data_IF_805321457212
#
_entry.id   IF_805321457212
#
_cell.length_a   1.000
_cell.length_b   1.000
_cell.length_c   1.000
_cell.angle_alpha   90.00
_cell.angle_beta   90.00
_cell.angle_gamma   90.00
#
_symmetry.space_group_name_H-M   'P 1'
#
loop_
_entity.id
_entity.type
_entity.pdbx_description
1 polymer ?
#
# COMPACT_ATOMS: atom_id res chain seq x y z
N UNK A 1 -5.99 39.74 -1.55
CA UNK A 1 -7.47 38.28 -2.05
C UNK A 1 -6.28 37.80 -3.08
N UNK A 2 -6.08 39.08 -4.84
CA UNK A 2 -5.18 38.63 -5.70
C UNK A 2 -3.83 37.70 -5.65
N UNK A 3 -2.98 37.97 -4.59
CA UNK A 3 -1.77 37.22 -4.55
C UNK A 3 -2.47 35.75 -4.03
N UNK A 4 -3.19 35.54 -3.05
CA UNK A 4 -3.87 34.07 -2.49
C UNK A 4 -4.32 33.61 -3.81
N UNK A 5 -5.15 34.23 -4.72
CA UNK A 5 -5.71 33.77 -6.08
C UNK A 5 -4.46 33.40 -7.01
N UNK A 6 -3.35 33.57 -7.06
CA UNK A 6 -2.18 33.72 -7.81
C UNK A 6 -1.48 32.21 -7.74
N UNK A 7 -1.18 32.45 -6.38
CA UNK A 7 -0.83 30.78 -5.58
C UNK A 7 -1.80 29.79 -5.72
N UNK A 8 -2.90 29.78 -5.68
CA UNK A 8 -4.19 28.82 -5.98
C UNK A 8 -3.72 28.83 -6.94
N UNK A 9 -3.85 29.45 -8.29
CA UNK A 9 -3.85 29.09 -9.62
C UNK A 9 -2.72 28.48 -9.70
N UNK A 10 -1.53 28.55 -9.63
CA UNK A 10 -0.46 28.05 -9.25
C UNK A 10 -0.28 26.15 -9.18
N UNK A 11 -0.62 26.47 -8.07
CA UNK A 11 -1.06 25.29 -7.36
C UNK A 11 -1.33 24.41 -8.36
N UNK A 12 -2.87 24.60 -8.42
CA UNK A 12 -3.72 23.99 -9.53
C UNK A 12 -2.68 23.53 -10.80
N UNK A 13 -1.79 24.65 -11.25
CA UNK A 13 -1.86 24.11 -12.72
C UNK A 13 -0.84 23.09 -12.24
N UNK A 14 0.37 23.24 -10.92
CA UNK A 14 1.13 22.03 -10.87
C UNK A 14 0.33 20.75 -11.02
N UNK A 15 -0.50 20.95 -10.16
CA UNK A 15 -1.22 19.61 -9.97
C UNK A 15 -1.98 18.68 -11.14
N UNK A 16 -2.28 19.58 -12.40
CA UNK A 16 -3.04 19.38 -13.37
C UNK A 16 -1.57 18.90 -14.12
N UNK A 17 -0.99 19.38 -14.59
CA UNK A 17 0.26 18.89 -15.32
C UNK A 17 0.89 17.75 -14.76
N UNK A 18 1.06 17.42 -13.46
CA UNK A 18 1.66 16.54 -12.74
C UNK A 18 0.61 15.01 -12.83
N UNK A 19 -0.83 15.20 -12.50
CA UNK A 19 -1.86 14.56 -12.92
C UNK A 19 -1.50 13.86 -13.79
N UNK A 20 -1.68 15.03 -14.78
CA UNK A 20 -2.22 14.56 -16.75
C UNK A 20 -0.68 13.49 -17.20
N UNK A 21 0.63 14.31 -16.76
CA UNK A 21 1.92 13.46 -16.74
C UNK A 21 1.99 12.30 -16.31
N UNK A 22 1.74 12.36 -14.93
CA UNK A 22 1.82 10.82 -14.53
C UNK A 22 1.09 9.61 -14.94
N UNK A 23 -0.59 10.21 -15.01
CA UNK A 23 -1.21 9.07 -15.67
C UNK A 23 -0.67 8.62 -16.96
N UNK A 24 -0.45 9.48 -17.74
CA UNK A 24 -0.03 9.19 -19.25
C UNK A 24 0.90 8.38 -18.88
N UNK A 25 2.49 9.02 -18.81
CA UNK A 25 3.59 8.00 -18.76
C UNK A 25 3.41 6.88 -17.73
N UNK A 26 2.11 6.82 -17.02
CA UNK A 26 2.10 5.65 -16.08
C UNK A 26 1.35 4.70 -16.98
N UNK A 27 0.28 4.86 -17.97
CA UNK A 27 -0.44 4.30 -18.56
C UNK A 27 0.44 3.69 -19.53
N UNK A 28 1.72 4.16 -20.34
CA UNK A 28 2.39 3.81 -21.62
C UNK A 28 3.48 3.02 -20.73
N UNK A 29 3.89 3.21 -19.54
CA UNK A 29 4.84 2.04 -18.84
C UNK A 29 3.98 1.09 -18.16
N UNK A 30 2.98 0.68 -17.63
CA UNK A 30 2.26 0.24 -17.42
C UNK A 30 2.02 -0.91 -18.28
N UNK A 31 1.19 -0.43 -19.65
CA UNK A 31 0.75 -1.18 -20.51
C UNK A 31 2.20 -2.08 -21.21
N UNK A 32 2.71 -1.50 -21.80
CA UNK A 32 3.95 -2.01 -22.24
C UNK A 32 5.57 -2.80 -21.73
N UNK A 33 5.91 -2.73 -20.35
CA UNK A 33 6.99 -2.75 -19.26
C UNK A 33 5.80 -3.83 -18.49
N UNK A 34 4.56 -3.16 -17.93
CA UNK A 34 4.15 -4.48 -16.46
C UNK A 34 3.08 -5.41 -17.05
N UNK A 35 2.06 -5.41 -18.17
CA UNK A 35 1.43 -6.13 -18.67
C UNK A 35 2.26 -6.72 -19.93
N UNK A 36 2.81 -5.94 -20.88
CA UNK A 36 3.47 -6.20 -22.15
C UNK A 36 2.87 -7.21 -23.07
N UNK A 37 2.03 -8.59 -22.71
CA UNK A 37 1.39 -9.80 -23.43
C UNK A 37 0.09 -9.23 -23.49
N UNK A 38 -0.88 -7.71 -22.72
CA UNK A 38 -2.10 -7.92 -23.04
C UNK A 38 -2.33 -6.42 -22.84
N UNK A 39 -2.43 -5.74 -23.94
CA UNK A 39 -3.57 -4.15 -24.38
C UNK A 39 -4.01 -3.78 -22.87
N UNK A 40 -3.45 -2.93 -22.10
CA UNK A 40 -4.44 -2.21 -20.88
C UNK A 40 -5.54 -1.74 -21.21
N UNK A 41 -6.03 -1.34 -22.45
CA UNK A 41 -6.78 -0.86 -23.33
C UNK A 41 -7.86 -1.75 -23.29
N UNK A 42 -7.40 -3.32 -23.84
CA UNK A 42 -7.89 -3.68 -24.03
C UNK A 42 -8.78 -4.68 -22.94
N UNK A 43 -7.99 -5.00 -22.02
CA UNK A 43 -8.38 -5.49 -20.05
C UNK A 43 -9.20 -4.41 -19.53
N UNK A 44 -9.20 -3.05 -19.75
CA UNK A 44 -9.95 -2.29 -19.03
C UNK A 44 -11.32 -1.81 -19.64
N UNK A 45 -11.42 -2.12 -20.83
CA UNK A 45 -12.30 -1.49 -21.63
C UNK A 45 -12.82 -2.36 -22.72
N UNK A 46 -12.39 -3.31 -22.88
CA UNK A 46 -13.33 -4.49 -23.97
C UNK A 46 -13.66 -5.42 -22.85
N UNK A 47 -13.04 -5.96 -22.31
CA UNK A 47 -12.69 -7.22 -21.11
C UNK A 47 -13.51 -6.69 -19.60
N UNK A 48 -13.82 -5.62 -19.58
CA UNK A 48 -14.44 -4.88 -18.50
C UNK A 48 -13.39 -5.57 -17.13
N UNK A 49 -12.30 -5.64 -16.81
CA UNK A 49 -11.45 -6.54 -16.15
C UNK A 49 -11.24 -5.59 -14.51
N UNK A 50 -12.40 -5.57 -13.96
CA UNK A 50 -11.88 -5.39 -12.53
C UNK A 50 -10.74 -4.99 -11.57
N UNK A 51 -9.83 -6.13 -11.87
CA UNK A 51 -9.07 -6.66 -11.50
C UNK A 51 -7.74 -5.70 -11.84
N UNK A 52 -7.66 -5.67 -13.20
CA UNK A 52 -6.76 -5.07 -13.66
C UNK A 52 -6.69 -3.68 -13.40
N UNK A 53 -8.08 -2.97 -13.41
CA UNK A 53 -8.55 -1.57 -12.65
C UNK A 53 -8.34 -1.22 -11.37
N UNK A 54 -7.99 -2.06 -10.57
CA UNK A 54 -8.07 -2.21 -9.15
C UNK A 54 -6.48 -2.40 -9.06
N UNK A 55 -5.39 -2.84 -9.69
CA UNK A 55 -3.89 -2.70 -9.88
C UNK A 55 -3.06 -1.61 -10.38
N UNK A 56 -4.01 -0.97 -11.61
CA UNK A 56 -3.65 0.03 -12.39
C UNK A 56 -3.64 1.11 -11.72
N UNK A 57 -4.90 1.71 -11.15
CA UNK A 57 -5.09 2.51 -10.81
C UNK A 57 -4.46 2.31 -9.11
N UNK A 58 -4.80 1.46 -8.20
CA UNK A 58 -4.72 1.30 -6.75
C UNK A 58 -3.10 1.00 -6.48
N UNK A 59 -1.94 -0.05 -7.16
CA UNK A 59 -1.14 -0.13 -6.79
C UNK A 59 0.37 0.65 -7.91
N UNK A 60 -0.29 1.32 -8.73
CA UNK A 60 0.18 2.18 -9.98
C UNK A 60 0.35 3.74 -9.97
N UNK A 61 -1.00 3.83 -10.19
CA UNK A 61 -1.38 5.00 -10.43
C UNK A 61 -1.40 5.98 -9.11
N UNK A 62 -1.99 5.83 -8.58
CA UNK A 62 -2.54 6.67 -7.35
C UNK A 62 -1.14 6.60 -6.27
N UNK A 63 -0.37 5.61 -6.11
CA UNK A 63 0.83 5.56 -5.37
C UNK A 63 1.42 6.77 -5.87
N UNK A 64 2.11 6.72 -7.48
CA UNK A 64 2.73 7.87 -8.14
C UNK A 64 2.44 8.88 -7.82
N UNK A 65 1.02 9.48 -7.97
CA UNK A 65 0.15 10.70 -7.76
C UNK A 65 0.36 11.30 -6.33
N UNK A 66 0.18 10.36 -5.22
CA UNK A 66 0.57 10.69 -3.65
C UNK A 66 1.74 10.37 -3.65
N UNK A 67 3.17 10.18 -4.04
CA UNK A 67 4.43 10.17 -3.60
C UNK A 67 5.24 11.56 -4.60
N UNK A 68 4.35 12.03 -5.75
CA UNK A 68 4.43 13.11 -6.40
C UNK A 68 4.32 14.38 -5.47
N UNK A 69 2.81 14.18 -4.98
CA UNK A 69 2.18 15.23 -4.30
C UNK A 69 2.72 15.70 -2.53
N UNK A 70 3.31 14.65 -2.61
CA UNK A 70 4.46 14.61 -1.08
C UNK A 70 5.68 15.42 -1.51
N UNK A 71 6.50 15.00 -3.14
CA UNK A 71 7.55 15.57 -2.79
C UNK A 71 7.66 16.99 -3.30
N UNK A 72 6.41 17.13 -4.16
CA UNK A 72 6.29 19.01 -4.20
C UNK A 72 6.41 19.89 -3.03
N UNK A 73 6.11 19.37 -1.69
CA UNK A 73 6.03 20.34 -0.47
C UNK A 73 7.73 21.15 -0.25
N UNK A 74 9.06 20.08 -0.66
CA UNK A 74 10.38 21.18 -0.60
C UNK A 74 10.10 22.11 -2.15
N UNK A 75 10.16 21.73 -2.94
CA UNK A 75 10.20 22.77 -4.19
C UNK A 75 9.88 24.16 -3.85
N UNK A 76 10.42 24.70 -3.30
CA UNK A 76 10.12 26.61 -3.45
C UNK A 76 11.12 27.14 -4.14
N UNK A 77 11.51 27.45 -5.55
CA UNK A 77 12.11 28.06 -6.19
C UNK A 77 11.37 29.35 -6.83
N UNK A 78 12.35 30.60 -6.16
CA UNK A 78 12.09 31.74 -6.95
C UNK A 78 11.27 31.59 -8.98
N UNK A 79 11.36 30.14 -9.61
CA UNK A 79 11.68 30.17 -10.74
C UNK A 79 10.55 28.86 -10.63
N UNK A 80 9.25 29.40 -11.05
CA UNK A 80 8.47 28.33 -11.86
C UNK A 80 8.71 27.16 -12.72
N UNK A 81 9.41 27.19 -13.61
CA UNK A 81 9.75 25.92 -14.75
C UNK A 81 10.71 25.03 -14.00
N UNK A 82 12.09 25.89 -12.92
CA UNK A 82 12.48 24.58 -12.02
C UNK A 82 11.49 24.23 -11.22
N UNK A 83 10.43 24.73 -10.83
CA UNK A 83 9.65 23.66 -9.71
C UNK A 83 8.82 22.59 -10.73
N UNK A 84 8.53 23.31 -11.56
CA UNK A 84 8.19 22.27 -12.47
C UNK A 84 8.56 20.86 -12.89
N UNK A 85 10.17 21.32 -13.45
CA UNK A 85 10.73 20.36 -13.74
C UNK A 85 11.17 19.08 -12.61
N UNK A 86 11.53 19.65 -10.87
CA UNK A 86 11.79 19.10 -9.97
C UNK A 86 10.70 17.66 -10.10
N UNK A 87 9.60 18.77 -10.07
CA UNK A 87 8.01 18.00 -9.99
C UNK A 87 7.80 16.99 -10.75
N UNK A 88 8.19 17.70 -12.14
CA UNK A 88 8.10 16.52 -12.96
C UNK A 88 9.05 15.17 -12.91
N UNK A 89 10.16 15.81 -12.62
CA UNK A 89 11.74 14.16 -12.21
C UNK A 89 11.21 13.70 -11.12
N UNK A 90 10.67 14.45 -10.14
CA UNK A 90 10.07 13.43 -9.06
C UNK A 90 8.94 12.39 -9.09
N UNK A 91 8.10 12.58 -10.24
CA UNK A 91 6.85 12.06 -10.77
C UNK A 91 7.65 10.88 -11.73
N UNK A 92 8.50 11.14 -12.69
CA UNK A 92 8.80 10.52 -13.52
C UNK A 92 9.95 8.99 -12.91
N UNK A 93 10.56 9.52 -11.66
CA UNK A 93 11.42 8.60 -10.43
C UNK A 93 10.39 7.90 -10.06
N UNK A 94 9.84 8.10 -9.55
CA UNK A 94 8.42 7.47 -8.63
C UNK A 94 8.02 6.51 -9.92
N UNK A 95 7.32 6.80 -10.89
CA UNK A 95 7.21 5.71 -11.99
C UNK A 95 8.17 4.30 -12.01
N UNK A 96 9.34 5.19 -12.47
CA UNK A 96 10.49 4.23 -12.22
C UNK A 96 10.05 3.01 -11.25
N UNK A 97 10.68 3.30 -10.03
CA UNK A 97 10.73 2.82 -8.46
C UNK A 97 9.45 2.03 -8.69
N UNK A 98 8.31 2.47 -8.84
CA UNK A 98 7.36 1.38 -8.48
C UNK A 98 6.63 0.33 -10.21
N UNK A 99 7.46 0.99 -10.43
CA UNK A 99 7.14 -0.30 -11.76
C UNK A 99 8.58 -1.16 -11.90
N UNK A 100 9.72 -1.23 -11.07
CA UNK A 100 10.68 -2.22 -10.31
C UNK A 100 10.00 -2.56 -9.47
N UNK A 101 9.22 -2.04 -8.77
CA UNK A 101 8.76 -2.59 -7.51
C UNK A 101 7.59 -4.04 -7.72
N UNK A 102 6.78 -3.78 -8.66
CA UNK A 102 6.05 -4.44 -9.64
C UNK A 102 6.60 -5.33 -10.35
N UNK A 103 7.62 -5.04 -11.12
CA UNK A 103 8.18 -6.37 -11.81
C UNK A 103 9.02 -7.32 -10.39
N UNK A 104 9.50 -6.37 -9.34
CA UNK A 104 9.93 -7.74 -8.22
C UNK A 104 8.84 -8.41 -8.03
N UNK A 105 7.82 -7.87 -7.44
CA UNK A 105 6.70 -8.81 -6.78
C UNK A 105 5.96 -9.63 -7.58
N UNK A 106 5.68 -9.47 -9.09
CA UNK A 106 5.66 -10.60 -9.96
C UNK A 106 6.80 -12.04 -9.92
N UNK A 107 8.15 -11.31 -10.03
CA UNK A 107 8.65 -12.46 -9.98
C UNK A 107 8.99 -12.92 -9.00
N UNK A 108 8.59 -12.56 -7.56
CA UNK A 108 8.72 -13.25 -6.29
C UNK A 108 7.46 -13.94 -6.02
N UNK A 109 6.24 -13.48 -6.57
CA UNK A 109 5.19 -14.56 -6.42
C UNK A 109 5.34 -15.21 -7.42
N UNK A 110 5.94 -15.36 -8.73
CA UNK A 110 5.70 -16.46 -10.01
C UNK A 110 6.77 -17.70 -8.92
N UNK A 111 7.41 -17.25 -7.88
CA UNK A 111 8.67 -18.37 -7.56
C UNK A 111 7.75 -18.98 -6.39
N UNK A 112 6.36 -18.69 -6.02
CA UNK A 112 5.71 -19.63 -5.04
C UNK A 112 5.13 -20.60 -5.78
N UNK A 113 5.35 -21.54 -5.25
CA UNK A 113 4.66 -22.92 -5.96
C UNK A 113 3.67 -23.20 -4.96
N UNK A 114 2.51 -23.48 -5.51
CA UNK A 114 1.31 -23.97 -4.64
C UNK A 114 1.36 -25.11 -4.63
N UNK A 115 1.56 -26.45 -4.02
CA UNK A 115 1.65 -27.86 -4.36
C UNK A 115 0.64 -28.33 -4.31
N UNK A 116 -0.84 -27.79 -4.77
CA UNK A 116 -1.41 -28.97 -4.54
C UNK A 116 -2.64 -28.84 -6.09
N UNK A 117 -1.66 -29.25 -7.09
CA UNK A 117 -2.01 -29.29 -9.07
C UNK A 117 -2.50 -27.90 -8.85
N UNK A 118 -2.09 -26.83 -8.94
CA UNK A 118 -2.41 -25.62 -9.46
C UNK A 118 -1.27 -25.46 -10.44
N UNK A 119 0.28 -25.87 -10.50
CA UNK A 119 1.49 -25.12 -10.49
C UNK A 119 1.77 -24.00 -10.24
N UNK A 120 2.93 -23.09 -10.65
CA UNK A 120 3.39 -22.36 -10.62
C UNK A 120 2.14 -20.62 -10.90
N UNK A 121 2.35 -19.81 -9.73
CA UNK A 121 1.27 -18.79 -9.74
C UNK A 121 1.91 -17.96 -11.00
N UNK A 122 1.27 -17.23 -11.59
CA UNK A 122 1.68 -16.31 -12.50
C UNK A 122 0.69 -14.81 -12.12
N UNK A 123 1.69 -14.07 -11.82
CA UNK A 123 1.00 -12.79 -11.09
C UNK A 123 0.04 -11.82 -12.50
N UNK A 124 0.56 -11.64 -13.69
CA UNK A 124 -0.30 -11.22 -14.78
C UNK A 124 -1.08 -12.02 -15.20
N UNK A 125 -1.34 -13.35 -15.27
CA UNK A 125 -2.07 -14.51 -15.49
C UNK A 125 -3.25 -14.25 -14.80
N UNK A 126 -3.12 -14.19 -13.28
CA UNK A 126 -4.22 -14.40 -12.07
C UNK A 126 -4.91 -13.02 -12.67
N UNK A 127 -3.99 -12.27 -12.44
CA UNK A 127 -5.14 -10.72 -13.08
C UNK A 127 -5.47 -9.94 -14.28
N UNK A 128 -4.86 -10.57 -15.58
CA UNK A 128 -5.34 -9.95 -16.81
C UNK A 128 -5.96 -11.34 -17.28
N UNK A 129 -5.90 -12.60 -16.98
CA UNK A 129 -6.80 -13.41 -17.34
C UNK A 129 -7.79 -13.98 -16.70
N UNK A 130 -7.78 -14.25 -15.66
CA UNK A 130 -8.58 -14.90 -14.20
C UNK A 130 -9.66 -13.78 -13.48
N UNK A 131 -8.76 -12.39 -14.23
CA UNK A 131 -9.47 -11.12 -13.19
C UNK A 131 -9.33 -11.31 -11.88
N UNK A 132 -8.56 -12.04 -11.30
CA UNK A 132 -8.71 -12.54 -9.89
C UNK A 132 -8.10 -10.66 -9.08
N UNK A 133 -9.53 -10.29 -8.53
CA UNK A 133 -9.49 -9.24 -7.66
C UNK A 133 -8.08 -9.24 -6.02
N UNK A 134 -8.68 -10.60 -5.71
CA UNK A 134 -7.41 -10.78 -4.42
C UNK A 134 -6.03 -10.64 -5.10
N UNK A 135 -5.54 -11.13 -6.39
CA UNK A 135 -4.22 -11.21 -6.38
C UNK A 135 -3.85 -9.32 -6.91
N UNK A 136 -4.64 -8.59 -7.14
CA UNK A 136 -5.05 -6.83 -7.60
C UNK A 136 -5.36 -6.34 -6.27
N UNK A 137 -5.57 -6.90 -5.36
CA UNK A 137 -5.65 -6.18 -4.16
C UNK A 137 -4.02 -6.82 -3.04
N UNK A 138 -3.67 -7.90 -3.30
CA UNK A 138 -2.32 -7.95 -2.93
C UNK A 138 -1.31 -6.87 -3.48
N UNK A 139 -1.41 -6.89 -4.45
CA UNK A 139 -0.34 -6.09 -5.15
C UNK A 139 -0.67 -4.31 -4.80
N UNK A 140 -2.11 -4.18 -4.67
CA UNK A 140 -2.33 -2.58 -3.92
C UNK A 140 -1.40 -2.52 -2.57
N UNK A 141 -1.73 -3.49 -1.58
CA UNK A 141 -1.08 -3.59 -0.17
C UNK A 141 0.62 -3.75 -0.25
N UNK A 142 0.94 -4.30 -1.43
CA UNK A 142 2.66 -4.34 -1.35
C UNK A 142 2.62 -3.11 -2.07
N UNK A 143 1.92 -2.45 -3.16
CA UNK A 143 2.34 -0.70 -3.15
C UNK A 143 2.36 0.03 -2.26
N UNK A 144 1.16 0.27 -1.05
CA UNK A 144 0.84 0.85 -0.12
C UNK A 144 1.83 0.90 1.05
N UNK A 145 2.71 -0.49 1.36
CA UNK A 145 4.01 -0.23 2.05
C UNK A 145 5.12 0.01 1.80
N UNK A 146 5.30 -0.10 0.56
CA UNK A 146 6.72 0.80 -0.26
C UNK A 146 6.30 2.50 -0.48
N UNK A 147 4.98 2.52 -0.73
CA UNK A 147 5.05 3.75 -0.66
C UNK A 147 5.31 4.93 0.66
N UNK A 148 4.93 4.26 1.71
CA UNK A 148 5.68 4.19 3.00
C UNK A 148 6.78 4.62 3.37
N UNK A 149 7.78 3.58 2.45
CA UNK A 149 8.78 3.21 2.79
C UNK A 149 9.86 4.36 1.98
N UNK A 150 9.33 4.60 0.85
CA UNK A 150 9.72 5.69 0.16
C UNK A 150 8.96 7.44 0.78
N UNK A 151 8.41 7.34 1.57
CA UNK A 151 8.43 8.59 2.34
C UNK A 151 9.07 8.95 3.50
N UNK A 152 9.84 7.64 3.95
CA UNK A 152 10.50 7.63 5.08
C UNK A 152 12.05 8.13 4.60
N UNK A 153 12.23 7.78 2.93
CA UNK A 153 13.27 8.55 2.67
C UNK A 153 13.03 9.99 2.01
N UNK A 154 13.64 10.72 3.25
CA UNK A 154 14.10 11.98 2.52
C UNK A 154 15.47 12.10 1.85
N UNK A 155 15.17 12.89 0.57
CA UNK A 155 16.67 13.19 -0.32
C UNK A 155 17.20 13.90 0.46
N UNK A 156 16.64 15.18 0.81
CA UNK A 156 17.57 16.49 1.73
C UNK A 156 18.52 15.70 2.61
N UNK A 157 17.64 15.04 3.58
CA UNK A 157 18.00 14.45 5.02
C UNK A 157 19.39 13.35 4.63
N UNK A 158 19.30 12.61 3.13
CA UNK A 158 20.57 11.71 2.89
C UNK A 158 21.99 13.26 2.42
N UNK A 159 21.62 13.86 1.87
CA UNK A 159 21.79 15.01 1.45
C UNK A 159 22.99 15.48 2.30
N UNK A 160 22.42 15.72 3.82
CA UNK A 160 22.59 16.38 4.76
C UNK A 160 23.36 15.21 5.56
N UNK A 161 23.56 13.87 5.31
CA UNK A 161 24.44 13.01 5.95
C UNK A 161 23.90 12.22 6.86
N UNK A 162 22.20 12.09 7.00
CA UNK A 162 21.60 11.31 7.58
C UNK A 162 20.89 10.20 7.13
N UNK A 163 22.03 9.78 6.33
CA UNK A 163 21.82 8.74 5.50
C UNK A 163 21.44 6.90 6.38
N UNK A 164 22.05 7.17 7.40
CA UNK A 164 22.42 5.88 7.96
C UNK A 164 21.21 5.97 9.07
N UNK A 165 20.49 7.01 9.55
CA UNK A 165 19.28 6.83 10.33
C UNK A 165 18.41 6.54 9.80
N UNK A 166 17.69 7.23 8.17
CA UNK A 166 16.68 6.74 7.64
C UNK A 166 16.80 5.47 7.10
N UNK A 167 18.26 4.63 7.41
CA UNK A 167 18.39 3.25 6.54
C UNK A 167 18.06 2.89 7.21
N UNK A 168 18.20 3.25 9.02
CA UNK A 168 17.62 2.40 9.87
C UNK A 168 16.31 1.94 10.36
N UNK A 169 15.44 3.81 10.42
CA UNK A 169 14.35 3.99 10.62
C UNK A 169 13.53 2.70 9.42
N UNK A 170 14.22 3.15 8.11
CA UNK A 170 13.43 1.92 7.29
C UNK A 170 13.60 -0.07 7.45
N UNK A 171 14.46 -0.25 8.03
CA UNK A 171 14.67 -1.18 8.64
C UNK A 171 13.61 -1.51 9.82
N UNK A 172 13.41 -0.40 10.53
CA UNK A 172 12.52 -0.68 11.64
C UNK A 172 11.36 -0.94 11.03
N UNK A 173 11.00 0.08 10.27
CA UNK A 173 9.71 -0.38 9.59
C UNK A 173 9.30 -1.57 9.22
N UNK A 174 10.16 -2.01 7.87
CA UNK A 174 10.22 -3.41 7.25
C UNK A 174 10.02 -4.32 8.32
N UNK A 175 11.09 -4.49 9.36
CA UNK A 175 10.93 -5.73 10.36
C UNK A 175 9.24 -5.86 11.00
N UNK A 176 8.95 -4.58 11.48
CA UNK A 176 7.68 -4.62 12.58
C UNK A 176 6.78 -4.99 11.19
N UNK A 177 6.80 -4.68 9.96
CA UNK A 177 5.81 -5.18 9.02
C UNK A 177 5.72 -6.52 8.54
N UNK A 178 6.74 -6.89 8.39
CA UNK A 178 7.11 -8.04 8.17
C UNK A 178 6.95 -8.73 9.27
N UNK A 179 6.87 -9.05 10.85
CA UNK A 179 6.62 -9.76 11.59
C UNK A 179 5.00 -9.74 11.74
N UNK A 180 4.28 -8.14 11.70
CA UNK A 180 3.03 -8.31 11.63
C UNK A 180 2.39 -9.24 10.70
N UNK A 181 2.69 -9.18 9.37
CA UNK A 181 1.94 -10.11 8.19
C UNK A 181 2.34 -11.43 8.89
N UNK A 182 3.46 -12.27 9.27
CA UNK A 182 3.77 -13.03 9.31
C UNK A 182 2.61 -13.43 10.65
N UNK A 183 2.46 -12.69 11.57
CA UNK A 183 1.65 -13.23 12.70
C UNK A 183 0.15 -12.92 11.98
N UNK A 184 -0.23 -12.87 11.18
CA UNK A 184 -1.31 -12.10 10.55
C UNK A 184 -2.01 -13.63 9.95
N UNK A 185 -0.62 -13.95 8.73
CA UNK A 185 -0.88 -15.33 7.99
C UNK A 185 -0.84 -16.09 8.85
N UNK A 186 0.14 -16.37 10.41
CA UNK A 186 -0.06 -17.62 11.46
C UNK A 186 -1.15 -18.14 12.02
N UNK A 187 -2.37 -16.45 12.23
CA UNK A 187 -3.96 -16.73 12.96
C UNK A 187 -4.46 -17.10 11.44
N UNK A 188 -4.41 -16.92 10.12
CA UNK A 188 -5.00 -17.59 9.08
C UNK A 188 -4.81 -19.27 8.91
N UNK A 189 -3.67 -19.59 9.35
CA UNK A 189 -3.15 -20.65 9.50
C UNK A 189 -4.24 -21.89 9.65
N UNK A 190 -4.94 -21.86 10.95
CA UNK A 190 -5.54 -21.98 11.42
C UNK A 190 -6.58 -22.63 10.72
N UNK A 191 -7.08 -22.12 9.29
CA UNK A 191 -8.06 -22.27 8.51
C UNK A 191 -8.17 -22.54 7.21
N UNK A 192 -7.19 -21.26 6.72
CA UNK A 192 -6.76 -21.21 5.43
C UNK A 192 -5.31 -20.93 5.20
N UNK A 193 -4.68 -20.62 4.08
CA UNK A 193 -3.66 -20.14 3.87
C UNK A 193 -3.57 -18.28 3.05
N UNK A 194 -3.23 -17.25 3.24
CA UNK A 194 -3.60 -15.94 2.76
C UNK A 194 -3.39 -16.50 1.27
N UNK A 195 -2.08 -16.84 0.73
CA UNK A 195 -1.64 -17.36 -0.64
C UNK A 195 -2.99 -17.79 -1.73
N UNK A 196 -3.38 -18.82 -0.68
CA UNK A 196 -4.50 -19.98 -1.22
C UNK A 196 -5.65 -18.84 -1.23
N UNK A 197 -6.19 -18.10 -0.40
CA UNK A 197 -7.47 -17.04 -0.88
C UNK A 197 -7.27 -16.60 -1.75
N UNK A 198 -5.84 -15.37 -1.84
CA UNK A 198 -5.42 -14.68 -2.56
C UNK A 198 -5.91 -15.14 -4.00
N UNK A 199 -4.74 -15.98 -4.56
CA UNK A 199 -4.32 -16.27 -5.73
C UNK A 199 -5.06 -18.32 -6.40
N UNK A 200 -5.35 -18.43 -5.64
CA UNK A 200 -6.29 -19.62 -5.80
C UNK A 200 -7.67 -19.81 -5.79
N UNK A 201 -8.33 -19.31 -4.70
CA UNK A 201 -9.89 -19.31 -4.46
C UNK A 201 -10.10 -18.23 -4.80
N UNK A 202 -9.55 -17.23 -5.42
CA UNK A 202 -9.85 -15.78 -6.01
C UNK A 202 -10.26 -15.29 -4.99
N UNK A 203 -10.66 -15.16 -3.78
CA UNK A 203 -10.86 -14.23 -2.52
C UNK A 203 -11.34 -12.83 -2.38
N UNK A 204 -11.97 -11.87 -3.02
CA UNK A 204 -11.29 -10.81 -2.70
C UNK A 204 -11.83 -9.91 -1.40
N UNK A 205 -12.50 -10.69 -0.51
CA UNK A 205 -13.32 -10.14 0.75
C UNK A 205 -11.69 -10.24 1.75
N UNK A 206 -10.67 -11.25 1.42
CA UNK A 206 -9.32 -11.90 1.68
C UNK A 206 -8.12 -10.89 1.40
N UNK A 207 -8.72 -10.38 0.33
CA UNK A 207 -7.69 -9.16 -0.29
C UNK A 207 -7.74 -7.50 0.12
N UNK A 208 -9.27 -7.21 0.57
CA UNK A 208 -10.07 -6.33 1.27
C UNK A 208 -9.43 -6.76 2.68
N UNK A 209 -9.19 -7.26 3.28
CA UNK A 209 -8.83 -7.73 5.23
C UNK A 209 -7.63 -7.47 4.73
N UNK A 210 -6.69 -7.95 4.41
CA UNK A 210 -5.35 -7.94 3.97
C UNK A 210 -4.75 -6.30 3.88
N UNK A 211 -5.54 -5.93 2.74
CA UNK A 211 -5.42 -4.06 2.44
C UNK A 211 -5.90 -3.50 3.92
N UNK A 212 -6.66 -3.69 4.68
CA UNK A 212 -7.17 -2.92 5.79
C UNK A 212 -6.15 -3.17 7.43
N UNK A 213 -5.52 -4.34 6.71
CA UNK A 213 -4.79 -4.96 7.89
C UNK A 213 -3.56 -4.42 7.80
N UNK A 214 -2.62 -4.04 6.50
CA UNK A 214 -1.38 -3.04 6.40
C UNK A 214 -1.70 -1.82 6.23
N UNK A 215 -2.71 -1.39 6.17
CA UNK A 215 -3.21 0.02 6.48
C UNK A 215 -3.30 0.39 7.86
N UNK A 216 -3.61 -0.44 8.79
CA UNK A 216 -3.67 -0.25 10.29
C UNK A 216 -2.44 -0.48 10.67
N UNK A 217 -1.65 -1.34 10.44
CA UNK A 217 -0.14 -1.63 10.78
C UNK A 217 1.03 -0.29 10.29
N UNK A 218 0.65 -0.22 9.16
CA UNK A 218 1.37 1.59 8.71
C UNK A 218 1.04 2.67 9.07
N UNK A 219 -0.36 2.56 9.77
CA UNK A 219 -0.67 4.25 10.42
C UNK A 219 -0.04 4.20 11.85
N UNK A 220 0.01 2.87 12.77
CA UNK A 220 0.70 2.67 13.64
C UNK A 220 2.31 2.69 13.80
N UNK A 221 2.97 2.31 12.52
CA UNK A 221 4.40 2.52 12.59
C UNK A 221 5.00 3.85 12.12
N UNK A 222 3.76 4.77 11.35
CA UNK A 222 4.36 5.77 10.48
C UNK A 222 3.98 7.24 11.49
N UNK A 223 2.67 6.73 12.39
CA UNK A 223 2.29 7.60 13.36
C UNK A 223 3.89 7.69 14.90
N UNK A 224 4.24 6.64 15.36
CA UNK A 224 5.14 6.26 16.16
C UNK A 224 6.05 6.88 15.39
N UNK A 225 6.87 6.48 14.52
CA UNK A 225 8.07 6.87 13.45
C UNK A 225 7.94 8.98 13.75
N UNK A 226 7.11 9.27 13.06
CA UNK A 226 6.57 10.84 13.00
C UNK A 226 6.61 11.58 13.94
N UNK A 227 6.07 10.94 15.54
CA UNK A 227 5.97 11.28 17.08
C UNK A 227 7.36 11.48 17.76
N UNK A 228 8.30 10.60 17.54
CA UNK A 228 9.37 10.37 17.99
C UNK A 228 10.31 10.79 16.79
N UNK A 229 10.93 12.51 16.79
CA UNK A 229 11.73 12.63 16.28
C UNK A 229 13.20 12.23 16.81
N UNK A 230 14.17 12.33 15.52
CA UNK A 230 15.51 12.02 16.06
C UNK A 230 16.39 11.85 17.27
N UNK A 231 15.87 12.43 18.13
CA UNK A 231 16.08 12.78 19.43
C UNK A 231 16.00 11.29 20.30
N UNK A 232 15.39 10.59 19.67
CA UNK A 232 14.69 9.19 20.91
C UNK A 232 15.43 8.07 20.64
N UNK A 233 15.98 7.41 21.69
CA UNK A 233 16.68 5.94 21.33
C UNK A 233 16.10 5.34 20.32
N UNK A 234 16.98 4.99 19.38
CA UNK A 234 15.98 3.74 18.85
C UNK A 234 15.19 2.49 19.73
N UNK A 235 15.97 2.30 20.06
CA UNK A 235 15.11 0.89 21.03
C UNK A 235 13.88 1.82 21.39
N UNK A 236 13.76 2.84 22.16
CA UNK A 236 12.37 3.65 22.55
C UNK A 236 11.36 3.36 21.56
N UNK A 237 11.86 3.87 20.12
CA UNK A 237 10.74 3.79 19.35
C UNK A 237 9.91 2.15 18.60
N UNK A 238 11.35 1.65 19.00
CA UNK A 238 10.91 0.03 18.18
C UNK A 238 10.12 -0.28 19.21
N UNK A 239 10.61 -0.42 20.80
CA UNK A 239 9.55 -0.73 21.71
C UNK A 239 8.22 -0.23 21.80
N UNK A 240 7.96 1.13 21.51
CA UNK A 240 6.59 1.69 21.14
C UNK A 240 5.90 0.64 20.19
N UNK A 241 6.52 0.59 19.34
CA UNK A 241 5.85 0.10 17.91
C UNK A 241 5.85 -1.21 18.60
N UNK A 242 6.43 -2.01 18.71
CA UNK A 242 6.37 -2.83 19.50
C UNK A 242 5.15 -3.44 20.14
N UNK A 243 4.83 -2.69 21.31
CA UNK A 243 4.15 -2.83 22.29
C UNK A 243 2.74 -2.03 21.44
N UNK A 244 2.70 -1.34 20.55
CA UNK A 244 1.42 -0.78 20.37
C UNK A 244 0.47 -1.71 18.97
N UNK A 245 1.41 -2.52 18.22
CA UNK A 245 1.45 -3.89 17.13
C UNK A 245 0.66 -4.81 18.44
N UNK A 246 1.16 -5.04 19.22
CA UNK A 246 0.50 -6.09 20.60
C UNK A 246 -1.08 -5.35 21.36
N UNK A 247 -1.07 -4.48 21.49
CA UNK A 247 -2.28 -4.05 21.97
C UNK A 247 -3.02 -3.98 20.34
N UNK A 248 -3.26 -3.40 19.15
CA UNK A 248 -3.54 -3.91 17.88
C UNK A 248 -3.91 -5.11 18.02
N UNK A 249 -3.29 -6.37 18.28
CA UNK A 249 -3.64 -7.39 18.43
C UNK A 249 -4.67 -8.05 19.12
N UNK A 250 -4.27 -7.56 20.00
CA UNK A 250 -5.10 -7.74 21.15
C UNK A 250 -6.95 -7.47 21.60
N UNK A 251 -7.01 -5.68 20.55
CA UNK A 251 -7.96 -4.82 20.73
C UNK A 251 -8.71 -5.72 19.48
N UNK A 252 -8.09 -6.11 18.49
CA UNK A 252 -8.32 -6.95 17.20
C UNK A 252 -9.06 -7.58 17.54
N UNK A 253 -8.80 -9.10 18.31
CA UNK A 253 -9.60 -10.03 18.63
C UNK A 253 -10.63 -9.95 19.76
N UNK A 254 -10.58 -9.11 20.84
CA UNK A 254 -11.21 -8.47 21.34
C UNK A 254 -12.74 -7.96 20.87
N UNK A 255 -12.66 -7.24 19.78
CA UNK A 255 -13.79 -6.43 19.08
C UNK A 255 -14.56 -7.24 17.87
N UNK A 256 -13.40 -8.32 17.93
CA UNK A 256 -14.26 -9.71 16.69
C UNK A 256 -14.96 -9.85 18.22
N UNK A 257 -14.58 -10.50 19.04
CA UNK A 257 -15.37 -11.71 19.83
C UNK A 257 -16.08 -10.98 20.19
N UNK A 258 -16.38 -9.56 20.63
CA UNK A 258 -17.33 -8.71 21.29
C UNK A 258 -18.68 -8.74 19.56
N UNK A 259 -18.28 -8.16 18.74
CA UNK A 259 -19.10 -8.53 17.58
C UNK A 259 -19.79 -9.41 17.39
N UNK A 260 -18.84 -10.78 17.15
CA UNK A 260 -19.70 -12.28 17.01
C UNK A 260 -20.21 -12.20 18.10
N UNK A 261 -20.22 -12.07 19.45
CA UNK A 261 -21.04 -12.39 20.39
C UNK A 261 -22.45 -11.46 20.53
N UNK A 262 -22.60 -10.32 19.95
CA UNK A 262 -23.45 -9.47 19.41
C UNK A 262 -24.67 -10.02 18.16
N UNK A 263 -23.61 -10.10 17.18
CA UNK A 263 -24.35 -10.39 15.58
C UNK A 263 -24.45 -11.79 15.56
N UNK A 264 -23.85 -13.15 16.12
CA UNK A 264 -23.76 -14.16 16.37
C UNK A 264 -23.40 -14.97 14.73
N UNK A 265 -22.80 -13.84 14.28
CA UNK A 265 -21.67 -14.23 12.69
C UNK A 265 -20.17 -14.25 13.04
N UNK A 266 -19.99 -15.57 12.29
CA UNK A 266 -18.55 -15.53 12.64
C UNK A 266 -17.78 -14.65 11.38
N UNK A 267 -17.17 -13.44 11.74
CA UNK A 267 -16.61 -12.78 10.24
C UNK A 267 -15.53 -13.32 9.76
N UNK A 268 -14.76 -14.43 10.60
CA UNK A 268 -13.99 -15.03 9.26
C UNK A 268 -14.36 -16.24 8.51
N UNK A 269 -15.41 -16.53 9.17
CA UNK A 269 -16.29 -17.79 8.48
C UNK A 269 -17.01 -16.63 7.20
N UNK A 270 -17.41 -15.44 7.19
CA UNK A 270 -18.14 -14.43 6.73
C UNK A 270 -16.76 -14.31 5.27
N UNK A 271 -15.71 -13.63 5.70
CA UNK A 271 -14.49 -13.34 4.78
C UNK A 271 -13.73 -14.72 3.99
N UNK A 272 -13.74 -15.98 4.32
CA UNK A 272 -12.67 -16.33 4.21
C UNK A 272 -13.51 -17.88 3.73
N UNK A 273 -14.88 -18.51 3.85
CA UNK A 273 -15.63 -19.68 3.50
C UNK A 273 -17.10 -19.02 2.41
N UNK A 274 -17.02 -17.66 2.58
CA UNK A 274 -18.46 -17.18 1.80
C UNK A 274 -17.40 -16.06 1.01
N UNK A 275 -16.76 -15.55 1.02
CA UNK A 275 -16.19 -13.98 0.29
C UNK A 275 -16.90 -13.05 0.43
N UNK A 276 -17.55 -12.63 1.90
CA UNK A 276 -18.57 -11.46 2.12
C UNK A 276 -17.63 -10.09 1.84
N UNK A 277 -17.58 -9.67 1.19
CA UNK A 277 -17.17 -8.13 0.91
C UNK A 277 -17.65 -7.65 1.78
N UNK A 278 -18.82 -7.44 2.16
CA UNK A 278 -19.53 -6.36 3.30
C UNK A 278 -18.48 -6.85 4.65
N UNK A 279 -18.74 -8.06 4.63
CA UNK A 279 -17.86 -8.33 6.11
C UNK A 279 -16.47 -7.71 6.30
N UNK A 280 -15.84 -8.25 5.02
CA UNK A 280 -14.34 -7.66 4.55
C UNK A 280 -14.02 -5.74 4.95
N UNK A 281 -15.13 -5.20 4.29
CA UNK A 281 -15.39 -3.62 4.92
C UNK A 281 -15.24 -3.55 6.04
N UNK A 282 -16.35 -4.14 6.83
CA UNK A 282 -16.15 -4.27 8.17
C UNK A 282 -15.16 -4.30 9.38
N UNK A 283 -14.40 -5.06 8.74
CA UNK A 283 -13.12 -5.81 9.29
C UNK A 283 -11.75 -4.38 9.07
N UNK A 284 -12.10 -3.70 7.93
CA UNK A 284 -11.23 -2.96 7.51
C UNK A 284 -11.01 -1.35 8.48
N UNK A 285 -12.61 -1.28 8.42
CA UNK A 285 -13.05 0.16 9.23
C UNK A 285 -12.82 -0.33 11.17
N UNK A 286 -12.44 -1.18 11.12
CA UNK A 286 -12.04 -1.81 12.36
C UNK A 286 -10.89 -2.07 12.41
N UNK A 287 -9.54 -2.16 12.16
CA UNK A 287 -8.57 -2.39 12.39
C UNK A 287 -8.06 -0.82 11.91
N UNK A 288 -8.49 0.18 10.88
CA UNK A 288 -8.17 1.34 10.50
C UNK A 288 -8.84 2.50 11.99
N UNK A 289 -9.64 1.71 12.23
CA UNK A 289 -9.90 2.45 13.78
C UNK A 289 -9.55 2.40 14.99
N UNK A 290 -8.85 0.88 15.42
CA UNK A 290 -7.93 0.61 16.08
C UNK A 290 -6.87 1.56 16.20
N UNK A 291 -6.35 1.12 14.48
CA UNK A 291 -4.94 1.99 14.59
C UNK A 291 -4.86 3.36 14.61
N UNK A 292 -6.19 3.83 14.46
CA UNK A 292 -6.09 5.31 14.26
C UNK A 292 -5.73 5.81 16.11
N UNK A 293 -6.75 5.21 16.47
CA UNK A 293 -7.40 5.18 18.34
C UNK A 293 -5.65 5.06 18.95
N UNK A 294 -4.94 4.15 18.46
CA UNK A 294 -3.89 3.81 18.98
C UNK A 294 -2.55 4.73 18.94
N UNK A 295 -2.14 5.35 17.90
CA UNK A 295 -1.64 6.84 17.24
C UNK A 295 -2.09 7.79 18.16
N UNK A 296 -3.78 7.85 17.93
CA UNK A 296 -3.81 9.20 19.00
C UNK A 296 -3.94 9.34 20.19
N UNK A 297 -3.34 8.18 20.93
CA UNK A 297 -2.77 7.68 22.49
C UNK A 297 -1.66 8.50 22.49
N UNK A 298 -0.59 8.10 21.47
CA UNK A 298 0.89 8.15 21.21
C UNK A 298 1.25 9.39 21.05
N UNK A 299 0.64 10.54 20.16
CA UNK A 299 0.90 11.58 19.93
C UNK A 299 0.12 12.42 21.23
#
# INVERSE_FOLDING_TARGET
MLEYLSFFLKDFSFSFVILTVGFILGWIIYNNIVLRDVSLKDALFTRDNLAVWIEFIGAFVFPVLYLAGHGIKGAASDNIFVDLAVCLGYTIFYIAILTILRLCTKFIVNLIDVSDNHGKICLNKEICEQKNIGAALFSVAVSVIFVNIIKLIDFIDIINGLGIEILIKVLIFLVFMLAALVCYSFVLRRRTTLFKELFIDNNPAAGIGLLGFVFAVQTINAGVMSFYSMDFELLTVSIVIAVSLIIFGILSVLFKKIFTSIVKVDIWNEIYEQDNIGAAIGQVALYVGIGTIIVSFIM
#
